data_IF_806534179608
#
_entry.id   IF_806534179608
#
_cell.length_a   1.000
_cell.length_b   1.000
_cell.length_c   1.000
_cell.angle_alpha   90.00
_cell.angle_beta   90.00
_cell.angle_gamma   90.00
#
_symmetry.space_group_name_H-M   'P 1'
#
loop_
_entity.id
_entity.type
_entity.pdbx_description
1 polymer ?
#
# COMPACT_ATOMS: atom_id res chain seq x y z
N UNK A 1 -0.02 -18.49 9.32
CA UNK A 1 0.84 -18.40 8.38
C UNK A 1 -0.14 -17.55 7.06
N UNK A 2 0.87 -16.15 7.28
CA UNK A 2 0.20 -15.44 5.59
C UNK A 2 0.40 -15.88 4.70
N UNK A 3 1.53 -15.65 4.33
CA UNK A 3 2.17 -15.95 3.38
C UNK A 3 2.18 -16.96 2.24
N UNK A 4 1.39 -16.53 1.16
CA UNK A 4 1.91 -17.47 -0.14
C UNK A 4 1.86 -16.91 -1.19
N UNK A 5 2.74 -18.21 -1.71
CA UNK A 5 3.65 -17.82 -3.04
C UNK A 5 2.70 -16.82 -4.03
N UNK A 6 1.21 -16.35 -4.41
CA UNK A 6 1.27 -15.09 -5.22
C UNK A 6 1.15 -13.80 -4.15
N UNK A 7 1.27 -14.24 -2.96
CA UNK A 7 1.16 -13.00 -2.22
C UNK A 7 2.33 -11.91 -1.94
N UNK A 8 3.70 -12.80 -2.20
CA UNK A 8 4.56 -12.03 -1.19
C UNK A 8 4.81 -10.74 -2.11
N UNK A 9 4.98 -10.78 -3.65
CA UNK A 9 4.80 -9.62 -4.42
C UNK A 9 3.78 -8.89 -3.98
N UNK A 10 3.30 -8.64 -3.51
CA UNK A 10 2.22 -7.68 -3.05
C UNK A 10 2.76 -7.04 -1.67
N UNK A 11 3.24 -7.59 -0.83
CA UNK A 11 3.15 -6.95 0.17
C UNK A 11 4.69 -6.95 0.80
N UNK A 12 5.47 -5.91 1.35
CA UNK A 12 6.51 -6.04 1.85
C UNK A 12 6.68 -5.67 3.42
N UNK A 13 7.16 -5.97 4.31
CA UNK A 13 7.10 -5.76 6.01
C UNK A 13 8.61 -5.63 5.88
N UNK A 14 8.46 -4.58 6.63
CA UNK A 14 9.39 -4.10 6.86
C UNK A 14 9.76 -3.52 8.63
N UNK A 15 10.35 -3.97 9.55
CA UNK A 15 10.30 -4.26 11.30
C UNK A 15 11.56 -3.41 11.51
N UNK A 16 10.79 -2.45 12.39
CA UNK A 16 11.73 -0.91 13.45
C UNK A 16 11.60 -2.07 14.72
N UNK A 17 12.69 -1.18 15.76
CA UNK A 17 12.20 -1.05 17.42
C UNK A 17 10.77 -1.53 17.73
N UNK A 18 10.23 -0.23 17.08
CA UNK A 18 8.67 0.04 17.75
C UNK A 18 8.16 -0.44 17.29
N UNK A 19 7.77 -0.42 15.67
CA UNK A 19 6.40 -0.30 14.87
C UNK A 19 6.81 -1.36 13.32
N UNK A 20 5.87 -1.96 12.78
CA UNK A 20 6.05 -2.58 11.36
C UNK A 20 5.36 -1.59 10.34
N UNK A 21 6.65 -1.77 9.07
CA UNK A 21 5.83 -1.08 8.18
C UNK A 21 5.46 -2.41 7.01
N UNK A 22 4.29 -2.25 6.62
CA UNK A 22 3.32 -3.04 5.84
C UNK A 22 3.10 -2.40 4.38
N UNK A 23 3.97 -2.66 3.25
CA UNK A 23 4.17 -1.71 2.24
C UNK A 23 3.57 -2.92 1.01
N UNK A 24 1.98 -2.17 0.48
CA UNK A 24 1.26 -2.98 -0.31
C UNK A 24 1.27 -2.33 -1.85
N UNK A 25 1.54 -3.02 -2.15
CA UNK A 25 1.43 -2.72 -3.95
C UNK A 25 0.18 -2.81 -4.88
N UNK A 26 0.01 -2.24 -5.25
CA UNK A 26 -1.67 -3.28 -5.70
C UNK A 26 -2.01 -2.75 -7.24
N UNK A 27 -0.53 -2.01 -7.88
CA UNK A 27 -0.66 -1.83 -9.06
C UNK A 27 -1.76 -3.13 -9.87
N UNK A 28 -0.87 -4.26 -9.65
CA UNK A 28 -1.28 -5.61 -10.56
C UNK A 28 -2.47 -6.43 -10.17
N UNK A 29 -3.61 -5.78 -8.97
CA UNK A 29 -4.85 -5.93 -8.44
C UNK A 29 -5.62 -6.10 -9.54
N UNK A 30 -6.66 -7.24 -9.95
CA UNK A 30 -7.55 -6.61 -11.04
C UNK A 30 -9.07 -6.49 -9.89
N UNK A 31 -8.49 -7.20 -9.25
CA UNK A 31 -10.48 -7.25 -8.33
C UNK A 31 -9.85 -6.96 -6.58
N UNK A 32 -10.64 -6.43 -6.07
CA UNK A 32 -10.25 -5.81 -4.74
C UNK A 32 -10.40 -7.83 -3.59
N UNK A 33 -11.33 -8.88 -4.07
CA UNK A 33 -11.21 -9.72 -3.64
C UNK A 33 -9.78 -10.09 -3.15
N UNK A 34 -8.90 -10.19 -4.05
CA UNK A 34 -7.45 -10.45 -4.00
C UNK A 34 -6.96 -10.31 -2.87
N UNK A 35 -7.00 -9.12 -2.23
CA UNK A 35 -6.68 -8.53 -0.78
C UNK A 35 -7.22 -9.52 0.64
N UNK A 36 -8.83 -9.84 0.47
CA UNK A 36 -8.96 -10.67 0.73
C UNK A 36 -8.13 -11.49 1.39
N UNK A 37 -8.00 -12.49 -0.04
CA UNK A 37 -7.84 -13.93 0.03
C UNK A 37 -6.04 -13.77 0.73
N UNK A 38 -4.97 -12.62 0.61
CA UNK A 38 -4.24 -12.12 1.51
C UNK A 38 -3.92 -12.24 2.97
N UNK A 39 -5.33 -12.04 3.35
CA UNK A 39 -5.48 -12.12 4.78
C UNK A 39 -5.57 -10.30 5.16
N UNK A 40 -5.79 -9.28 4.18
CA UNK A 40 -5.76 -7.81 4.37
C UNK A 40 -5.88 -7.36 5.79
N UNK A 41 -7.00 -8.30 6.43
CA UNK A 41 -7.59 -7.87 7.88
C UNK A 41 -6.45 -7.94 9.08
N UNK A 42 -5.65 -9.19 8.84
CA UNK A 42 -4.92 -9.48 9.82
C UNK A 42 -3.59 -8.37 9.77
N UNK A 43 -3.35 -7.84 8.15
CA UNK A 43 -2.21 -6.90 8.11
C UNK A 43 -2.93 -5.77 8.72
N UNK A 44 -3.90 -4.86 9.16
CA UNK A 44 -4.63 -3.87 9.00
C UNK A 44 -5.27 -3.81 10.80
N UNK A 45 -5.24 -5.02 11.52
CA UNK A 45 -5.50 -4.98 12.76
C UNK A 45 -4.26 -4.84 13.54
N UNK A 46 -3.10 -5.15 13.06
CA UNK A 46 -1.48 -5.17 13.80
C UNK A 46 -1.25 -4.49 14.52
N UNK A 47 -1.07 -4.37 15.69
CA UNK A 47 -0.57 -3.04 16.45
C UNK A 47 0.70 -2.47 16.23
N UNK A 48 0.70 -0.98 16.48
CA UNK A 48 1.94 -0.83 16.30
C UNK A 48 2.61 -0.75 14.98
N UNK A 49 1.56 -0.80 13.92
CA UNK A 49 2.09 -0.68 12.51
C UNK A 49 1.60 0.51 11.48
N UNK A 50 1.90 0.39 10.72
CA UNK A 50 1.66 1.47 9.36
C UNK A 50 1.09 0.66 8.38
N UNK A 51 0.46 0.65 7.53
CA UNK A 51 0.32 0.25 6.27
C UNK A 51 0.16 1.53 4.76
N UNK A 52 1.02 1.24 4.19
CA UNK A 52 1.06 1.92 2.99
C UNK A 52 0.94 1.48 2.02
N UNK A 53 -0.42 1.50 0.96
CA UNK A 53 -0.99 1.12 0.29
C UNK A 53 -0.25 1.94 -1.16
N UNK A 54 0.05 1.50 -2.53
CA UNK A 54 0.00 1.77 -3.73
C UNK A 54 -0.77 1.85 -4.73
N UNK A 55 -1.26 2.46 -5.01
CA UNK A 55 -2.35 1.94 -6.35
C UNK A 55 -3.62 1.89 -5.18
N UNK A 56 -3.87 2.77 -4.40
CA UNK A 56 -5.00 2.27 -3.59
C UNK A 56 -6.39 2.11 -4.21
N UNK A 57 -6.44 2.86 -5.13
CA UNK A 57 -8.10 2.37 -6.08
C UNK A 57 -7.84 1.13 -6.18
N UNK A 58 -7.55 0.29 -6.38
CA UNK A 58 -7.49 -1.00 -7.05
C UNK A 58 -7.68 -1.98 -5.94
N UNK A 59 -7.77 -1.62 -4.89
CA UNK A 59 -8.85 -2.10 -3.42
C UNK A 59 -9.46 -1.35 -3.00
N UNK A 60 -10.19 -0.39 -3.83
CA UNK A 60 -10.55 0.31 -2.42
C UNK A 60 -12.19 -0.18 -1.70
N UNK A 61 -12.78 -1.47 -2.69
CA UNK A 61 -13.98 -2.11 -1.82
C UNK A 61 -13.88 -2.72 -0.79
N UNK A 62 -12.21 -3.08 -0.62
CA UNK A 62 -12.00 -3.76 0.78
C UNK A 62 -11.25 -2.94 1.45
N UNK A 63 -10.41 -2.11 1.33
CA UNK A 63 -9.27 -1.04 2.18
C UNK A 63 -10.22 0.03 3.12
N UNK A 64 -9.97 0.41 4.13
CA UNK A 64 -10.36 1.77 4.97
C UNK A 64 -10.31 2.71 4.32
N UNK A 65 -10.85 3.79 5.16
CA UNK A 65 -10.85 5.08 4.64
C UNK A 65 -8.84 5.46 5.12
N UNK A 66 -7.93 6.31 4.40
CA UNK A 66 -6.98 6.49 5.08
C UNK A 66 -6.90 7.13 5.94
N UNK A 67 -5.54 7.38 6.68
CA UNK A 67 -5.14 8.21 7.82
C UNK A 67 -4.80 10.03 6.98
N UNK A 68 -3.63 9.12 6.05
CA UNK A 68 -2.74 10.10 5.46
C UNK A 68 -3.28 9.77 3.79
N UNK A 69 -3.48 10.74 3.05
CA UNK A 69 -3.22 10.49 1.81
C UNK A 69 -1.88 11.21 0.65
N UNK A 70 -1.49 10.59 0.33
CA UNK A 70 0.17 11.08 -0.31
C UNK A 70 -0.22 10.71 -1.88
N UNK A 71 0.50 11.68 -2.42
CA UNK A 71 0.26 12.20 -4.36
C UNK A 71 1.18 12.04 -4.55
N UNK A 72 1.99 11.72 -5.36
CA UNK A 72 2.81 11.90 -6.27
C UNK A 72 3.13 11.93 -7.44
N UNK A 73 3.31 12.60 -8.00
CA UNK A 73 3.72 12.92 -9.61
C UNK A 73 4.70 13.84 -10.05
N UNK A 74 4.87 13.42 -11.40
CA UNK A 74 5.77 13.99 -12.41
C UNK A 74 5.27 15.16 -13.03
N UNK A 75 6.27 15.88 -13.09
CA UNK A 75 6.21 17.32 -13.97
C UNK A 75 7.03 17.71 -14.62
N UNK A 76 6.26 17.73 -16.04
CA UNK A 76 7.47 18.35 -16.52
C UNK A 76 7.49 19.82 -16.75
N UNK A 77 9.05 20.55 -16.15
CA UNK A 77 9.22 22.08 -16.51
C UNK A 77 10.49 21.66 -17.24
N UNK A 78 10.75 22.27 -18.71
CA UNK A 78 11.53 22.33 -19.86
C UNK A 78 11.89 21.26 -19.54
N UNK A 79 13.10 20.13 -19.52
CA UNK A 79 13.71 18.96 -19.70
C UNK A 79 13.86 18.53 -18.67
N UNK A 80 13.18 18.92 -17.72
CA UNK A 80 13.40 18.22 -16.41
C UNK A 80 12.07 18.18 -16.29
N UNK A 81 12.59 16.18 -15.68
CA UNK A 81 10.80 15.76 -15.03
C UNK A 81 11.24 15.85 -12.84
N UNK A 82 10.15 16.18 -12.74
CA UNK A 82 10.53 16.45 -11.53
C UNK A 82 9.09 15.98 -10.74
N UNK A 83 9.24 15.00 -9.67
CA UNK A 83 8.10 14.16 -9.26
C UNK A 83 7.69 15.74 -8.17
N UNK A 84 6.21 15.60 -7.94
CA UNK A 84 5.77 16.40 -7.13
C UNK A 84 4.85 15.82 -6.01
N UNK A 85 5.04 16.07 -4.77
CA UNK A 85 4.28 15.35 -3.82
C UNK A 85 3.54 16.39 -3.32
N UNK A 86 2.45 15.36 -2.56
CA UNK A 86 1.50 16.41 -2.07
C UNK A 86 0.67 15.28 -1.18
N UNK A 87 0.33 16.14 -0.01
CA UNK A 87 -0.26 15.15 1.26
C UNK A 87 -1.05 15.93 1.66
N UNK A 88 -2.58 14.93 1.79
CA UNK A 88 -3.83 15.36 2.29
C UNK A 88 -4.43 14.82 3.24
#
# INVERSE_FOLDING_TARGET
>A
ELVKSPTYNLVEIHETKSYRVFHFDLYRISEAIELEEIGIDEYLSELKSVSIFEWPKNGKATLPSPDFHVQISYKNVDQNNKRELSIS
#
